data_IF_605450147337
#
_entry.id   IF_605450147337
#
_cell.length_a   1.000
_cell.length_b   1.000
_cell.length_c   1.000
_cell.angle_alpha   90.00
_cell.angle_beta   90.00
_cell.angle_gamma   90.00
#
_symmetry.space_group_name_H-M   'P 1'
#
loop_
_entity.id
_entity.type
_entity.pdbx_description
1 polymer ?
2 polymer ?
#
# COMPACT_ATOMS: atom_id res chain seq x y z
N UNK A 2 10.61 -10.57 9.82
CA UNK A 2 9.91 -10.11 8.59
C UNK A 2 10.40 -8.75 8.12
N UNK A 3 11.43 -8.75 7.26
CA UNK A 3 12.09 -7.52 6.76
C UNK A 3 11.82 -7.34 5.24
N UNK A 4 12.86 -7.43 4.37
CA UNK A 4 12.76 -7.10 2.93
C UNK A 4 12.39 -8.36 2.12
N UNK A 5 12.60 -8.28 0.78
CA UNK A 5 12.49 -9.45 -0.15
C UNK A 5 11.03 -9.98 -0.25
N UNK A 6 10.04 -9.06 -0.08
CA UNK A 6 8.60 -9.39 -0.12
C UNK A 6 8.24 -10.34 1.05
N UNK A 7 8.41 -9.82 2.25
CA UNK A 7 8.14 -10.54 3.51
C UNK A 7 6.66 -11.04 3.57
N UNK A 8 5.74 -10.26 2.93
CA UNK A 8 4.32 -10.62 2.77
C UNK A 8 3.65 -10.87 4.15
N UNK A 9 3.39 -9.76 4.87
CA UNK A 9 2.88 -9.80 6.26
C UNK A 9 1.48 -9.16 6.30
N UNK A 10 1.20 -8.30 7.31
CA UNK A 10 -0.09 -7.60 7.39
C UNK A 10 -1.05 -8.21 8.41
N UNK A 11 -1.35 -7.43 9.46
CA UNK A 11 -2.42 -7.70 10.45
C UNK A 11 -2.76 -6.35 11.06
N UNK A 12 -3.97 -5.86 10.82
CA UNK A 12 -4.40 -4.50 11.21
C UNK A 12 -5.53 -4.59 12.25
N UNK A 13 -5.85 -3.46 12.93
CA UNK A 13 -6.74 -3.45 14.11
C UNK A 13 -7.36 -2.06 14.26
N UNK A 14 -8.37 -1.87 15.15
CA UNK A 14 -8.99 -0.54 15.44
C UNK A 14 -7.93 0.57 15.65
N UNK A 15 -7.74 1.46 14.64
CA UNK A 15 -6.93 2.71 14.70
C UNK A 15 -5.42 2.46 14.53
N UNK A 16 -5.10 1.21 14.24
CA UNK A 16 -3.82 0.85 13.60
C UNK A 16 -3.81 1.54 12.22
N UNK A 17 -2.86 2.48 12.06
CA UNK A 17 -2.71 3.29 10.82
C UNK A 17 -2.29 2.35 9.68
N UNK A 18 -2.93 2.45 8.51
CA UNK A 18 -2.60 1.61 7.35
C UNK A 18 -2.59 2.45 6.07
N UNK A 19 -1.84 1.98 5.10
CA UNK A 19 -2.02 2.38 3.71
C UNK A 19 -2.97 1.39 3.02
N UNK A 20 -3.68 1.84 2.01
CA UNK A 20 -4.73 1.04 1.33
C UNK A 20 -4.67 1.31 -0.15
N UNK A 21 -5.15 0.34 -0.95
CA UNK A 21 -5.21 0.47 -2.40
C UNK A 21 -6.59 0.99 -2.82
N UNK A 22 -6.62 2.05 -3.68
CA UNK A 22 -7.85 2.43 -4.39
C UNK A 22 -8.00 1.46 -5.56
N UNK A 23 -9.11 0.75 -5.58
CA UNK A 23 -9.41 -0.26 -6.60
C UNK A 23 -9.49 0.32 -8.04
N UNK A 24 -9.71 1.65 -8.10
CA UNK A 24 -9.90 2.42 -9.35
C UNK A 24 -8.56 2.87 -10.01
N UNK A 25 -7.50 3.28 -9.25
CA UNK A 25 -6.13 3.56 -9.88
C UNK A 25 -4.99 2.68 -9.32
N UNK A 26 -5.32 1.84 -8.35
CA UNK A 26 -4.34 0.92 -7.73
C UNK A 26 -3.25 1.65 -6.93
N UNK A 27 -3.62 2.81 -6.37
CA UNK A 27 -2.70 3.70 -5.62
C UNK A 27 -2.75 3.43 -4.11
N UNK A 28 -1.64 3.74 -3.38
CA UNK A 28 -1.57 3.57 -1.91
C UNK A 28 -1.42 4.93 -1.21
N UNK A 29 -2.26 5.13 -0.19
CA UNK A 29 -2.49 6.43 0.50
C UNK A 29 -2.79 6.19 1.98
N UNK A 30 -2.90 7.29 2.74
CA UNK A 30 -3.26 7.27 4.16
C UNK A 30 -4.71 6.75 4.38
N UNK A 31 -4.84 5.76 5.28
CA UNK A 31 -6.13 5.14 5.65
C UNK A 31 -6.11 4.72 7.14
N UNK A 32 -6.95 5.35 7.95
CA UNK A 32 -7.09 5.04 9.39
C UNK A 32 -8.11 3.90 9.56
N UNK A 33 -7.80 2.82 10.33
CA UNK A 33 -8.73 1.67 10.45
C UNK A 33 -9.85 1.99 11.46
N UNK A 34 -11.08 1.71 11.03
CA UNK A 34 -12.31 1.98 11.80
C UNK A 34 -13.13 0.72 12.08
N UNK A 35 -12.76 -0.43 11.47
CA UNK A 35 -13.37 -1.74 11.78
C UNK A 35 -12.57 -2.90 11.15
N UNK A 36 -12.27 -3.92 11.96
CA UNK A 36 -11.72 -5.21 11.52
C UNK A 36 -12.73 -6.29 11.95
N UNK A 37 -13.15 -7.15 11.03
CA UNK A 37 -14.30 -8.09 11.15
C UNK A 37 -14.22 -8.95 9.86
N UNK A 38 -15.05 -10.00 9.65
CA UNK A 38 -15.12 -10.69 8.34
C UNK A 38 -16.58 -11.15 8.27
N UNK A 39 -17.30 -10.85 7.17
CA UNK A 39 -18.78 -10.81 7.22
C UNK A 39 -19.52 -12.17 7.38
N UNK A 40 -19.51 -12.67 8.63
CA UNK A 40 -20.32 -13.80 9.08
C UNK A 40 -21.10 -13.29 10.30
N UNK A 41 -22.47 -13.17 10.21
CA UNK A 41 -23.30 -12.50 11.27
C UNK A 41 -23.16 -13.06 12.70
N UNK A 42 -22.71 -14.29 12.75
CA UNK A 42 -21.83 -14.85 13.76
C UNK A 42 -21.22 -16.07 13.07
N UNK A 43 -22.16 -16.97 12.75
CA UNK A 43 -21.97 -18.20 12.00
C UNK A 43 -23.23 -18.43 11.12
N UNK A 44 -24.46 -18.14 11.69
CA UNK A 44 -25.75 -18.49 11.04
C UNK A 44 -26.87 -17.46 11.34
N UNK A 45 -26.49 -16.20 11.21
CA UNK A 45 -27.38 -15.04 11.20
C UNK A 45 -28.28 -14.82 12.45
N UNK A 46 -27.64 -14.39 13.57
CA UNK A 46 -28.27 -13.50 14.56
C UNK A 46 -28.12 -12.04 14.05
N UNK A 47 -29.12 -11.17 14.31
CA UNK A 47 -29.04 -9.75 13.94
C UNK A 47 -28.07 -9.01 14.91
N UNK A 48 -26.75 -9.30 14.75
CA UNK A 48 -25.71 -8.83 15.69
C UNK A 48 -24.38 -8.52 14.96
N UNK A 49 -23.98 -9.43 14.04
CA UNK A 49 -22.71 -9.35 13.25
C UNK A 49 -21.45 -9.25 14.16
N UNK A 50 -21.45 -10.04 15.24
CA UNK A 50 -20.37 -10.03 16.26
C UNK A 50 -19.09 -10.77 15.78
N UNK A 51 -19.26 -12.04 15.36
CA UNK A 51 -18.12 -12.97 15.19
C UNK A 51 -17.37 -12.77 13.85
N UNK A 52 -16.05 -13.00 13.90
CA UNK A 52 -15.19 -13.07 12.71
C UNK A 52 -14.78 -14.56 12.51
N UNK A 53 -15.11 -15.16 11.32
CA UNK A 53 -14.80 -16.58 11.01
C UNK A 53 -13.30 -16.92 11.05
N UNK A 54 -12.47 -15.95 10.64
CA UNK A 54 -11.02 -16.15 10.46
C UNK A 54 -10.20 -15.50 11.59
N UNK A 55 -8.86 -15.62 11.46
CA UNK A 55 -7.90 -14.94 12.33
C UNK A 55 -7.85 -13.43 11.98
N UNK A 56 -7.31 -12.62 12.91
CA UNK A 56 -7.27 -11.14 12.79
C UNK A 56 -6.46 -10.68 11.56
N UNK A 57 -5.65 -11.58 11.02
CA UNK A 57 -4.92 -11.37 9.75
C UNK A 57 -5.78 -11.76 8.53
N UNK A 58 -6.48 -12.92 8.60
CA UNK A 58 -7.22 -13.50 7.45
C UNK A 58 -8.68 -12.98 7.33
N UNK A 59 -8.99 -11.90 8.05
CA UNK A 59 -10.32 -11.27 8.01
C UNK A 59 -10.35 -10.07 7.01
N UNK A 60 -11.28 -9.12 7.23
CA UNK A 60 -11.56 -7.98 6.35
C UNK A 60 -11.28 -6.73 7.16
N UNK A 61 -11.00 -5.64 6.45
CA UNK A 61 -10.61 -4.37 7.05
C UNK A 61 -11.43 -3.28 6.41
N UNK A 62 -11.86 -2.33 7.23
CA UNK A 62 -12.73 -1.24 6.79
C UNK A 62 -12.01 0.03 7.19
N UNK A 63 -11.54 0.81 6.20
CA UNK A 63 -10.75 2.00 6.43
C UNK A 63 -11.65 3.26 6.37
N UNK A 64 -11.17 4.29 6.99
CA UNK A 64 -11.56 5.68 6.77
C UNK A 64 -10.29 6.34 6.27
N UNK A 65 -10.27 6.86 5.04
CA UNK A 65 -9.04 7.42 4.45
C UNK A 65 -8.54 8.61 5.28
N UNK A 66 -7.37 8.41 5.92
CA UNK A 66 -6.79 9.30 6.95
C UNK A 66 -6.40 10.67 6.37
N UNK A 67 -6.34 10.81 5.02
CA UNK A 67 -6.19 12.13 4.37
C UNK A 67 -7.53 12.56 3.75
N UNK A 68 -8.35 11.57 3.31
CA UNK A 68 -9.55 11.80 2.47
C UNK A 68 -10.84 11.38 3.24
N UNK A 69 -11.29 12.18 4.24
CA UNK A 69 -12.36 11.75 5.17
C UNK A 69 -13.72 11.62 4.46
N UNK A 70 -13.89 12.41 3.38
CA UNK A 70 -15.12 12.46 2.57
C UNK A 70 -15.54 11.10 2.00
N UNK A 71 -14.53 10.31 1.55
CA UNK A 71 -14.77 9.06 0.78
C UNK A 71 -15.17 7.91 1.74
N UNK A 72 -15.09 8.19 3.06
CA UNK A 72 -15.81 7.42 4.07
C UNK A 72 -15.28 6.03 4.35
N UNK A 73 -16.14 5.15 4.97
CA UNK A 73 -15.74 3.79 5.33
C UNK A 73 -15.78 2.90 4.09
N UNK A 74 -14.62 2.44 3.64
CA UNK A 74 -14.47 1.58 2.46
C UNK A 74 -13.72 0.30 2.86
N UNK A 75 -14.19 -0.86 2.38
CA UNK A 75 -13.70 -2.17 2.84
C UNK A 75 -12.69 -2.77 1.84
N UNK A 76 -11.54 -3.18 2.39
CA UNK A 76 -10.50 -3.91 1.65
C UNK A 76 -9.97 -5.12 2.45
N UNK A 77 -9.39 -6.03 1.66
CA UNK A 77 -8.86 -7.32 2.18
C UNK A 77 -7.36 -7.10 2.50
N UNK A 78 -6.88 -8.10 3.27
CA UNK A 78 -5.49 -8.20 3.79
C UNK A 78 -4.42 -7.94 2.73
N UNK A 79 -4.58 -8.47 1.52
CA UNK A 79 -3.62 -8.29 0.43
C UNK A 79 -3.70 -6.87 -0.19
N UNK A 80 -4.90 -6.26 -0.15
CA UNK A 80 -5.15 -4.96 -0.80
C UNK A 80 -5.09 -3.79 0.19
N UNK A 81 -4.79 -4.08 1.47
CA UNK A 81 -4.32 -3.12 2.48
C UNK A 81 -2.87 -3.52 2.85
N UNK A 82 -2.02 -2.56 3.24
CA UNK A 82 -0.71 -2.82 3.90
C UNK A 82 -0.59 -1.78 5.00
N UNK A 83 -0.08 -2.09 6.23
CA UNK A 83 0.01 -1.11 7.35
C UNK A 83 0.83 0.13 6.95
N UNK A 84 0.71 1.22 7.73
CA UNK A 84 1.24 2.53 7.34
C UNK A 84 2.76 2.42 7.19
N UNK A 85 3.18 2.36 5.92
CA UNK A 85 4.56 2.09 5.54
C UNK A 85 5.46 3.24 5.97
N UNK A 86 5.98 3.08 7.20
CA UNK A 86 6.57 4.20 7.96
C UNK A 86 8.08 4.28 7.83
N UNK A 87 8.70 3.11 7.48
CA UNK A 87 10.14 2.95 7.35
C UNK A 87 10.53 3.00 5.86
N UNK A 88 11.47 3.91 5.63
CA UNK A 88 12.05 4.18 4.31
C UNK A 88 12.99 3.06 3.89
N UNK A 89 12.95 2.69 2.61
CA UNK A 89 13.88 1.71 2.03
C UNK A 89 14.93 2.53 1.34
N UNK A 90 16.16 2.53 1.89
CA UNK A 90 17.25 3.31 1.34
C UNK A 90 17.70 2.69 0.01
N UNK A 91 18.42 3.51 -0.75
CA UNK A 91 18.90 3.19 -2.10
C UNK A 91 19.58 1.80 -2.16
N UNK A 92 20.34 1.49 -1.11
CA UNK A 92 21.29 0.38 -1.09
C UNK A 92 20.53 -0.93 -0.86
N UNK A 93 19.36 -0.86 -0.17
CA UNK A 93 18.49 -2.00 0.15
C UNK A 93 17.43 -2.30 -0.91
N UNK A 94 17.30 -1.47 -1.96
CA UNK A 94 16.24 -1.65 -2.99
C UNK A 94 16.48 -2.92 -3.83
N UNK A 95 16.01 -4.06 -3.29
CA UNK A 95 16.17 -5.40 -3.90
C UNK A 95 15.36 -5.51 -5.18
N UNK A 96 16.03 -5.90 -6.30
CA UNK A 96 15.33 -6.27 -7.54
C UNK A 96 14.30 -7.38 -7.22
N UNK A 97 13.01 -7.12 -7.45
CA UNK A 97 11.96 -8.11 -7.22
C UNK A 97 11.27 -8.03 -5.88
N UNK A 98 11.72 -7.10 -5.01
CA UNK A 98 11.03 -6.78 -3.76
C UNK A 98 9.83 -5.89 -4.09
N UNK A 99 8.63 -6.30 -3.64
CA UNK A 99 7.42 -5.49 -3.83
C UNK A 99 7.38 -4.39 -2.74
N UNK A 100 7.34 -3.18 -3.26
CA UNK A 100 7.32 -1.94 -2.48
C UNK A 100 6.12 -1.06 -2.91
N UNK A 101 5.82 -0.02 -2.12
CA UNK A 101 4.76 0.97 -2.40
C UNK A 101 5.46 2.33 -2.43
N UNK A 102 5.30 3.10 -3.55
CA UNK A 102 6.38 4.08 -3.81
C UNK A 102 6.26 5.42 -4.55
N UNK A 103 7.13 6.46 -4.43
CA UNK A 103 6.70 7.80 -4.94
C UNK A 103 6.62 7.70 -6.48
N UNK A 104 5.38 7.62 -7.01
CA UNK A 104 5.11 7.72 -8.46
C UNK A 104 3.73 8.41 -8.72
N UNK A 105 3.68 9.17 -9.83
CA UNK A 105 2.41 9.67 -10.44
C UNK A 105 2.28 9.10 -11.87
N UNK A 106 1.13 8.46 -12.24
CA UNK A 106 0.96 7.84 -13.59
C UNK A 106 0.58 8.87 -14.67
N UNK A 107 0.11 10.05 -14.25
CA UNK A 107 -0.36 11.09 -15.19
C UNK A 107 0.84 11.93 -15.64
N UNK A 108 1.77 12.12 -14.70
CA UNK A 108 3.05 12.80 -14.90
C UNK A 108 4.13 11.97 -14.17
N UNK A 109 4.86 11.07 -14.90
CA UNK A 109 5.84 10.12 -14.27
C UNK A 109 7.12 10.82 -13.79
N UNK A 110 7.32 12.10 -14.16
CA UNK A 110 8.40 12.95 -13.63
C UNK A 110 8.02 13.56 -12.25
N UNK A 111 6.74 13.37 -11.85
CA UNK A 111 6.15 14.04 -10.67
C UNK A 111 5.67 13.06 -9.59
N UNK A 112 5.36 13.68 -8.43
CA UNK A 112 4.85 13.02 -7.23
C UNK A 112 3.32 12.94 -7.32
N UNK A 113 2.74 11.79 -6.95
CA UNK A 113 1.29 11.59 -6.96
C UNK A 113 0.88 10.82 -5.72
N UNK A 114 0.73 9.49 -5.87
CA UNK A 114 0.52 8.56 -4.74
C UNK A 114 1.72 7.65 -4.57
N UNK A 115 1.58 6.70 -3.64
CA UNK A 115 2.56 5.65 -3.41
C UNK A 115 2.17 4.39 -4.18
N UNK A 116 2.50 4.32 -5.47
CA UNK A 116 2.04 3.20 -6.32
C UNK A 116 2.86 1.95 -6.06
N UNK A 117 2.24 0.77 -6.16
CA UNK A 117 2.90 -0.48 -5.81
C UNK A 117 3.66 -1.00 -7.02
N UNK A 118 4.87 -1.41 -6.75
CA UNK A 118 5.82 -1.83 -7.76
C UNK A 118 6.73 -2.91 -7.20
N UNK A 119 7.63 -3.38 -8.04
CA UNK A 119 8.74 -4.26 -7.65
C UNK A 119 9.96 -3.65 -8.33
N UNK A 120 11.15 -3.61 -7.70
CA UNK A 120 12.34 -3.05 -8.37
C UNK A 120 12.70 -3.94 -9.58
N UNK A 121 12.74 -3.35 -10.77
CA UNK A 121 13.00 -4.05 -12.05
C UNK A 121 14.45 -3.82 -12.51
N UNK A 122 15.14 -2.79 -11.99
CA UNK A 122 16.51 -2.42 -12.42
C UNK A 122 17.03 -1.25 -11.55
N UNK A 123 18.36 -1.11 -11.46
CA UNK A 123 19.04 -0.01 -10.74
C UNK A 123 20.23 0.48 -11.57
N UNK A 124 20.47 1.81 -11.53
CA UNK A 124 21.57 2.46 -12.27
C UNK A 124 21.88 3.80 -11.60
N UNK A 125 23.14 4.23 -11.78
CA UNK A 125 23.60 5.55 -11.31
C UNK A 125 24.60 6.19 -12.28
N UNK A 126 24.64 7.52 -12.32
CA UNK A 126 25.46 8.30 -13.27
C UNK A 126 26.19 9.41 -12.52
N UNK A 127 26.89 10.28 -13.28
CA UNK A 127 27.60 11.46 -12.73
C UNK A 127 26.59 12.41 -12.03
N UNK A 128 25.45 12.66 -12.68
CA UNK A 128 24.47 13.66 -12.23
C UNK A 128 23.27 13.04 -11.48
N UNK A 129 22.82 11.85 -11.93
CA UNK A 129 21.56 11.26 -11.45
C UNK A 129 21.75 9.79 -11.12
N UNK A 130 21.03 9.36 -10.10
CA UNK A 130 21.02 7.98 -9.64
C UNK A 130 19.55 7.62 -9.50
N UNK A 131 19.21 6.45 -10.06
CA UNK A 131 17.82 6.14 -10.45
C UNK A 131 17.47 4.70 -10.10
N UNK A 132 16.16 4.48 -10.06
CA UNK A 132 15.55 3.16 -9.96
C UNK A 132 14.64 3.00 -11.18
N UNK A 133 14.40 1.75 -11.54
CA UNK A 133 13.48 1.39 -12.62
C UNK A 133 12.60 0.28 -12.09
N UNK A 134 11.29 0.46 -11.96
CA UNK A 134 10.38 -0.53 -11.33
C UNK A 134 9.28 -0.88 -12.33
N UNK A 135 8.73 -2.09 -12.16
CA UNK A 135 7.45 -2.48 -12.77
C UNK A 135 6.40 -1.88 -11.84
N UNK A 136 5.64 -0.89 -12.33
CA UNK A 136 4.61 -0.20 -11.53
C UNK A 136 3.27 -0.90 -11.80
N UNK A 137 2.37 -1.02 -10.81
CA UNK A 137 1.08 -1.71 -10.95
C UNK A 137 -0.06 -0.74 -10.59
N UNK A 138 -0.99 -0.55 -11.53
CA UNK A 138 -2.23 0.20 -11.28
C UNK A 138 -3.35 -0.81 -10.96
N UNK A 139 -4.56 -0.30 -10.69
CA UNK A 139 -5.74 -1.15 -10.42
C UNK A 139 -6.39 -1.73 -11.68
N UNK A 140 -5.67 -1.58 -12.82
CA UNK A 140 -6.13 -2.01 -14.16
C UNK A 140 -4.94 -2.55 -14.96
N UNK A 141 -3.95 -1.66 -15.20
CA UNK A 141 -2.77 -1.95 -16.04
C UNK A 141 -1.52 -2.03 -15.15
N UNK A 142 -0.33 -2.23 -15.75
CA UNK A 142 0.96 -2.21 -15.05
C UNK A 142 2.09 -1.87 -16.05
N UNK A 143 2.88 -0.84 -15.70
CA UNK A 143 3.81 -0.18 -16.63
C UNK A 143 5.27 -0.60 -16.33
N UNK A 144 5.83 -1.50 -17.16
CA UNK A 144 7.15 -2.10 -16.88
C UNK A 144 8.29 -1.13 -17.20
N UNK A 145 9.39 -1.35 -16.44
CA UNK A 145 10.60 -0.50 -16.43
C UNK A 145 10.26 1.02 -16.44
N UNK A 146 9.68 1.46 -15.33
CA UNK A 146 9.26 2.84 -15.08
C UNK A 146 10.33 3.62 -14.31
N UNK A 147 10.55 4.85 -14.75
CA UNK A 147 11.60 5.73 -14.25
C UNK A 147 11.28 6.35 -12.87
N UNK A 148 11.92 5.78 -11.86
CA UNK A 148 11.71 6.17 -10.46
C UNK A 148 12.63 7.35 -10.14
N UNK A 149 12.00 8.51 -9.97
CA UNK A 149 12.68 9.79 -9.77
C UNK A 149 12.87 10.07 -8.28
N UNK A 150 11.84 9.78 -7.47
CA UNK A 150 11.90 10.07 -6.03
C UNK A 150 12.49 8.87 -5.29
N UNK A 151 13.81 8.92 -5.24
CA UNK A 151 14.64 7.84 -4.68
C UNK A 151 14.53 7.76 -3.14
N UNK A 152 14.32 8.92 -2.46
CA UNK A 152 14.45 9.08 -1.00
C UNK A 152 13.19 8.63 -0.24
N UNK A 153 12.17 7.98 -0.83
CA UNK A 153 10.88 7.79 -0.13
C UNK A 153 10.15 6.58 -0.73
N UNK A 154 10.92 5.53 -0.97
CA UNK A 154 10.36 4.20 -1.24
C UNK A 154 9.98 3.55 0.10
N UNK A 155 8.86 2.83 0.15
CA UNK A 155 8.37 2.16 1.38
C UNK A 155 8.18 0.66 1.08
N UNK A 156 8.33 -0.15 2.15
CA UNK A 156 8.16 -1.64 2.02
C UNK A 156 6.89 -2.12 2.74
N UNK A 157 6.54 -3.41 2.53
CA UNK A 157 5.54 -4.14 3.34
C UNK A 157 5.88 -4.06 4.86
N UNK A 158 4.95 -3.51 5.63
CA UNK A 158 5.06 -3.44 7.11
C UNK A 158 4.82 -4.81 7.77
N UNK A 159 5.19 -4.85 9.06
CA UNK A 159 4.96 -5.97 9.98
C UNK A 159 3.44 -6.30 10.16
N UNK A 160 3.06 -7.51 10.69
CA UNK A 160 1.69 -7.76 11.17
C UNK A 160 1.45 -7.08 12.54
N UNK A 161 2.31 -7.42 13.54
CA UNK A 161 2.27 -6.80 14.86
C UNK A 161 3.66 -6.65 15.46
N UNK A 162 4.71 -6.82 14.61
CA UNK A 162 6.15 -6.88 15.00
C UNK A 162 6.39 -7.67 16.33
N UNK B 1 11.61 14.12 -1.31
CA UNK B 1 12.68 13.52 -0.50
C UNK B 1 12.22 13.38 0.96
N UNK B 2 12.10 12.11 1.45
CA UNK B 2 11.77 11.80 2.87
C UNK B 2 10.36 12.30 3.29
N UNK B 3 9.50 12.63 2.31
CA UNK B 3 8.18 13.26 2.55
C UNK B 3 7.12 12.51 1.72
N UNK B 4 5.85 12.56 2.17
CA UNK B 4 4.75 11.80 1.52
C UNK B 4 3.49 12.69 1.36
N UNK B 5 3.24 13.13 0.11
CA UNK B 5 1.99 13.83 -0.27
C UNK B 5 1.16 12.92 -1.19
N UNK B 6 -0.17 13.05 -1.08
CA UNK B 6 -1.14 12.40 -1.97
C UNK B 6 -1.61 13.38 -3.06
N UNK B 7 -2.34 12.90 -4.10
CA UNK B 7 -2.84 13.77 -5.19
C UNK B 7 -3.88 13.03 -6.05
N UNK B 8 -5.10 13.64 -6.20
CA UNK B 8 -6.17 13.20 -7.16
C UNK B 8 -6.89 11.91 -6.69
N UNK B 9 -8.09 11.63 -7.24
CA UNK B 9 -8.76 10.30 -7.16
C UNK B 9 -9.39 9.93 -8.50
N UNK B 10 -9.41 8.61 -8.77
CA UNK B 10 -10.20 7.99 -9.85
C UNK B 10 -11.49 7.35 -9.28
N UNK B 11 -11.67 7.47 -7.95
CA UNK B 11 -12.79 6.90 -7.21
C UNK B 11 -14.10 7.68 -7.53
#
# INVERSE_FOLDING_TARGET
GGMWDETELGLYKVNEYVDARDTNMGAWFEAQVVRVTRKAPSRDEPCSSTSRPALEEDVIYHVKYDDYPENGVVQMNSRDVRARARTIIKWQDLEVGQVVMLNYNPDNPKERGFWYDAEISRKRETRTARELYANVVLGDDSLNDCRIIFVDEVFKIERPGE
ARTKQTARKST
#
